data_IF_801141454628
#
_entry.id   IF_801141454628
#
_cell.length_a   1.000
_cell.length_b   1.000
_cell.length_c   1.000
_cell.angle_alpha   90.00
_cell.angle_beta   90.00
_cell.angle_gamma   90.00
#
_symmetry.space_group_name_H-M   'P 1'
#
loop_
_entity.id
_entity.type
_entity.pdbx_description
1 polymer ?
#
# COMPACT_ATOMS: atom_id res chain seq x y z
N UNK A 1 -30.00 -22.91 -14.74
CA UNK A 1 -29.13 -21.81 -15.42
C UNK A 1 -27.57 -22.59 -15.08
N UNK A 2 -27.18 -22.28 -16.06
CA UNK A 2 -25.35 -22.23 -15.96
C UNK A 2 -25.10 -21.45 -15.14
N UNK A 3 -23.92 -21.70 -14.39
CA UNK A 3 -23.54 -20.34 -13.78
C UNK A 3 -22.72 -19.65 -14.70
N UNK A 4 -21.90 -20.03 -15.35
CA UNK A 4 -21.50 -19.39 -16.72
C UNK A 4 -22.32 -18.18 -17.22
N UNK A 5 -23.83 -18.42 -17.29
CA UNK A 5 -24.74 -17.08 -18.44
C UNK A 5 -25.19 -16.81 -16.86
N UNK A 6 -25.43 -16.82 -15.89
CA UNK A 6 -25.28 -15.84 -14.63
C UNK A 6 -24.35 -14.71 -14.30
N UNK A 7 -23.43 -15.53 -14.27
CA UNK A 7 -21.61 -14.67 -14.53
C UNK A 7 -21.90 -13.51 -15.56
N UNK A 8 -22.06 -14.24 -17.12
CA UNK A 8 -22.11 -13.61 -17.96
C UNK A 8 -23.32 -11.93 -17.84
N UNK A 9 -24.65 -12.72 -17.81
CA UNK A 9 -25.63 -11.46 -17.89
C UNK A 9 -25.23 -10.39 -16.47
N UNK A 10 -24.20 -10.79 -15.10
CA UNK A 10 -24.31 -9.97 -14.05
C UNK A 10 -22.89 -8.85 -15.11
N UNK A 11 -22.27 -9.27 -15.69
CA UNK A 11 -21.10 -8.51 -16.08
C UNK A 11 -21.62 -8.02 -17.26
N UNK A 12 -22.59 -7.73 -18.04
CA UNK A 12 -23.64 -6.89 -18.62
C UNK A 12 -24.07 -5.79 -18.34
N UNK A 13 -24.45 -6.07 -17.07
CA UNK A 13 -24.96 -4.97 -16.20
C UNK A 13 -24.38 -4.13 -15.51
N UNK A 14 -23.06 -4.47 -15.34
CA UNK A 14 -21.79 -3.77 -14.69
C UNK A 14 -21.10 -2.46 -15.94
N UNK A 15 -21.94 -2.13 -17.27
CA UNK A 15 -21.44 -1.43 -18.29
C UNK A 15 -22.04 -0.37 -18.22
N UNK A 16 -21.38 0.89 -18.11
CA UNK A 16 -21.76 2.12 -18.86
C UNK A 16 -21.89 2.40 -20.13
N UNK A 17 -23.16 2.69 -20.64
CA UNK A 17 -23.65 2.55 -22.13
C UNK A 17 -23.08 4.36 -22.79
N UNK A 18 -21.91 4.66 -22.05
CA UNK A 18 -21.51 6.05 -22.74
C UNK A 18 -20.05 5.81 -23.17
N UNK A 19 -19.47 5.09 -22.57
CA UNK A 19 -17.79 4.64 -22.87
C UNK A 19 -17.74 2.87 -23.31
N UNK A 20 -18.89 2.26 -22.66
CA UNK A 20 -18.99 0.89 -22.96
C UNK A 20 -18.29 -0.24 -22.89
N UNK A 21 -17.65 0.03 -21.63
CA UNK A 21 -16.87 -0.14 -20.53
C UNK A 21 -17.75 -0.49 -18.74
N UNK A 22 -16.61 -1.14 -18.09
CA UNK A 22 -17.17 -1.04 -16.86
C UNK A 22 -17.55 0.38 -16.08
N UNK A 23 -18.26 0.48 -14.85
CA UNK A 23 -18.33 1.26 -14.63
C UNK A 23 -17.08 1.68 -13.62
N UNK A 24 -17.09 3.53 -13.57
CA UNK A 24 -15.47 3.87 -12.76
C UNK A 24 -16.20 5.32 -12.68
N UNK A 25 -16.57 4.64 -11.26
CA UNK A 25 -17.12 6.42 -9.98
C UNK A 25 -19.22 6.58 -10.53
N UNK A 26 -19.42 5.00 -10.85
CA UNK A 26 -21.01 5.46 -11.12
C UNK A 26 -21.52 6.22 -10.24
N UNK A 27 -22.68 6.79 -11.12
CA UNK A 27 -23.37 8.28 -10.81
C UNK A 27 -24.78 7.69 -11.17
N UNK A 28 -26.21 7.82 -10.27
CA UNK A 28 -26.72 7.80 -10.54
C UNK A 28 -27.90 9.08 -10.83
N UNK A 29 -28.50 9.29 -12.18
CA UNK A 29 -29.27 10.54 -12.26
C UNK A 29 -30.63 10.23 -11.99
N UNK A 30 -31.34 11.62 -12.22
CA UNK A 30 -32.69 12.10 -11.75
C UNK A 30 -34.01 10.52 -11.88
N UNK A 31 -33.44 9.86 -13.26
CA UNK A 31 -34.12 8.81 -13.61
C UNK A 31 -33.93 8.11 -13.31
N UNK A 32 -32.68 7.72 -12.42
CA UNK A 32 -32.18 6.37 -12.06
C UNK A 32 -31.14 5.51 -12.22
N UNK A 33 -30.95 5.82 -14.21
CA UNK A 33 -29.96 5.44 -14.91
C UNK A 33 -28.55 5.69 -14.15
N UNK A 34 -27.78 4.54 -14.01
CA UNK A 34 -26.26 4.98 -13.73
C UNK A 34 -25.47 5.48 -14.42
N UNK A 35 -24.20 5.56 -14.84
CA UNK A 35 -23.12 6.29 -15.70
C UNK A 35 -21.93 6.21 -14.96
N UNK A 36 -20.84 6.51 -16.02
CA UNK A 36 -19.77 6.75 -14.87
C UNK A 36 -19.58 8.52 -14.84
N UNK A 37 -19.75 8.97 -13.29
CA UNK A 37 -19.44 10.55 -13.24
C UNK A 37 -18.84 11.30 -14.58
N UNK A 38 -17.17 11.02 -14.92
CA UNK A 38 -16.78 11.27 -15.69
C UNK A 38 -17.99 11.95 -17.12
N UNK A 39 -18.30 10.39 -17.77
CA UNK A 39 -18.98 10.45 -18.89
C UNK A 39 -20.28 11.02 -19.14
N UNK A 40 -21.09 10.65 -17.60
CA UNK A 40 -22.35 11.67 -17.68
C UNK A 40 -22.67 12.87 -18.10
N UNK A 41 -21.05 13.86 -17.28
CA UNK A 41 -20.61 14.84 -16.93
C UNK A 41 -20.26 15.79 -18.49
N UNK A 42 -19.68 14.76 -19.27
CA UNK A 42 -19.31 15.39 -20.22
C UNK A 42 -20.22 14.86 -21.38
N UNK A 43 -21.25 13.93 -21.41
CA UNK A 43 -22.20 14.23 -22.15
C UNK A 43 -23.13 15.40 -21.88
N UNK A 44 -23.57 16.28 -20.68
CA UNK A 44 -24.50 17.24 -21.08
C UNK A 44 -23.59 18.16 -20.73
N UNK A 45 -21.96 18.14 -20.54
CA UNK A 45 -21.22 19.94 -21.11
C UNK A 45 -21.54 19.52 -22.63
N UNK A 46 -21.65 19.00 -23.60
CA UNK A 46 -21.66 18.81 -25.32
C UNK A 46 -22.73 19.47 -25.18
N UNK A 47 -23.75 19.32 -24.75
CA UNK A 47 -25.36 19.89 -24.98
C UNK A 47 -25.73 21.09 -25.30
N UNK A 48 -24.80 22.25 -24.10
CA UNK A 48 -25.13 23.18 -23.73
C UNK A 48 -26.67 24.01 -23.83
N UNK A 49 -27.52 23.53 -22.89
CA UNK A 49 -28.74 23.40 -22.18
C UNK A 49 -28.83 23.21 -21.29
N UNK A 50 -30.52 24.02 -20.75
CA UNK A 50 -30.93 24.27 -19.70
C UNK A 50 -31.39 22.92 -18.74
N UNK A 51 -31.44 22.05 -19.72
CA UNK A 51 -32.03 20.59 -19.24
C UNK A 51 -30.96 19.30 -19.80
N UNK A 52 -31.12 18.47 -18.25
CA UNK A 52 -29.95 17.40 -18.21
C UNK A 52 -30.98 16.12 -19.03
N UNK A 53 -30.85 15.32 -19.67
CA UNK A 53 -31.17 14.52 -20.47
C UNK A 53 -30.47 13.20 -19.96
N UNK A 54 -31.30 11.85 -19.72
CA UNK A 54 -30.90 10.79 -19.97
C UNK A 54 -30.44 10.04 -21.33
N UNK A 55 -29.05 9.56 -21.15
CA UNK A 55 -28.86 9.10 -22.91
C UNK A 55 -29.24 7.70 -22.83
N UNK A 56 -29.67 7.12 -21.82
CA UNK A 56 -30.32 6.02 -22.22
C UNK A 56 -32.03 6.21 -22.60
N UNK A 57 -32.67 6.81 -21.36
CA UNK A 57 -34.24 6.66 -21.76
C UNK A 57 -34.66 7.65 -22.17
N UNK A 58 -33.88 9.00 -22.23
CA UNK A 58 -34.03 10.40 -22.75
C UNK A 58 -35.34 11.22 -21.48
N UNK A 59 -35.38 10.59 -20.61
CA UNK A 59 -35.80 11.81 -19.27
C UNK A 59 -34.99 12.76 -18.91
N UNK A 60 -35.56 13.81 -19.09
CA UNK A 60 -35.17 15.60 -18.76
C UNK A 60 -35.44 15.95 -17.42
N UNK A 61 -34.29 16.51 -17.38
CA UNK A 61 -34.38 17.41 -15.64
C UNK A 61 -33.94 18.65 -15.46
N UNK A 62 -34.45 19.89 -14.84
CA UNK A 62 -33.86 21.41 -15.33
C UNK A 62 -32.53 21.17 -13.55
N UNK A 63 -32.63 19.96 -13.07
CA UNK A 63 -31.30 19.86 -12.12
C UNK A 63 -30.36 18.77 -12.07
N UNK A 64 -28.81 19.22 -12.25
CA UNK A 64 -28.25 18.03 -12.27
C UNK A 64 -27.83 17.29 -10.76
N UNK A 65 -28.35 16.48 -11.32
CA UNK A 65 -28.53 15.50 -9.91
C UNK A 65 -27.56 14.46 -10.25
N UNK A 66 -26.64 14.29 -9.21
CA UNK A 66 -25.56 13.14 -9.44
C UNK A 66 -25.48 12.49 -8.06
N UNK A 67 -25.90 11.12 -7.73
CA UNK A 67 -25.96 10.39 -6.30
C UNK A 67 -24.52 9.19 -7.03
N UNK A 68 -23.46 9.65 -6.21
CA UNK A 68 -22.54 8.69 -6.15
C UNK A 68 -23.23 6.89 -5.65
N UNK A 69 -23.01 6.23 -6.44
CA UNK A 69 -23.45 4.88 -6.26
C UNK A 69 -22.28 3.89 -6.00
N UNK A 70 -21.46 3.87 -4.81
CA UNK A 70 -20.16 3.25 -4.28
C UNK A 70 -20.36 1.80 -3.77
N UNK A 71 -21.39 1.05 -3.58
CA UNK A 71 -21.80 -0.08 -3.73
C UNK A 71 -21.59 -0.55 -5.20
N UNK A 72 -22.18 -0.37 -6.15
CA UNK A 72 -22.09 -0.17 -7.93
C UNK A 72 -20.46 -0.39 -8.29
N UNK A 73 -19.85 0.75 -7.87
CA UNK A 73 -18.93 1.24 -8.13
C UNK A 73 -17.21 -0.21 -7.39
N UNK A 74 -18.03 -0.28 -6.15
CA UNK A 74 -17.34 -1.87 -5.65
C UNK A 74 -17.36 -3.30 -6.62
N UNK A 75 -18.32 -3.09 -6.86
CA UNK A 75 -18.88 -5.07 -8.17
C UNK A 75 -18.64 -4.77 -9.18
N UNK A 76 -17.89 -3.60 -9.55
CA UNK A 76 -17.50 -3.37 -10.97
C UNK A 76 -16.45 -3.68 -10.76
N UNK A 77 -15.97 -2.96 -10.18
CA UNK A 77 -13.99 -3.32 -9.63
C UNK A 77 -13.80 -5.35 -9.20
N UNK A 78 -14.86 -5.55 -8.21
CA UNK A 78 -14.49 -6.45 -7.66
C UNK A 78 -14.59 -7.97 -9.18
N UNK A 79 -16.06 -7.72 -9.73
CA UNK A 79 -15.70 -8.32 -11.44
C UNK A 79 -14.83 -8.14 -11.84
N UNK A 80 -13.62 -7.11 -11.78
CA UNK A 80 -12.51 -7.10 -12.36
C UNK A 80 -11.63 -7.67 -12.36
N UNK A 81 -11.34 -7.83 -10.99
CA UNK A 81 -10.79 -8.57 -10.21
C UNK A 81 -11.08 -10.06 -10.55
N UNK A 82 -12.46 -10.22 -10.29
CA UNK A 82 -12.50 -11.77 -10.71
C UNK A 82 -12.13 -12.36 -11.98
N UNK A 83 -11.89 -12.10 -13.13
CA UNK A 83 -11.51 -11.82 -14.21
C UNK A 83 -9.95 -11.83 -14.30
N UNK A 84 -9.47 -11.16 -13.32
CA UNK A 84 -8.03 -11.63 -13.06
C UNK A 84 -7.46 -12.72 -12.10
N UNK A 85 -8.63 -13.25 -11.21
CA UNK A 85 -7.97 -14.22 -10.63
C UNK A 85 -9.00 -15.76 -10.89
N UNK A 86 -10.16 -15.59 -11.71
CA UNK A 86 -9.72 -17.00 -12.81
C UNK A 86 -8.75 -17.39 -13.34
N UNK A 87 -7.33 -16.86 -13.27
CA UNK A 87 -6.35 -17.02 -14.24
C UNK A 87 -4.86 -17.49 -12.57
N UNK A 88 -5.55 -17.85 -11.52
CA UNK A 88 -4.82 -17.73 -9.92
C UNK A 88 -4.42 -19.05 -9.97
N UNK A 89 -5.54 -20.00 -10.17
CA UNK A 89 -5.95 -21.09 -9.46
C UNK A 89 -5.77 -22.58 -10.02
N UNK A 90 -5.25 -22.78 -11.11
CA UNK A 90 -4.83 -24.09 -11.87
C UNK A 90 -2.70 -23.80 -12.11
N UNK A 91 -2.38 -24.76 -11.61
CA UNK A 91 -1.15 -25.05 -12.29
C UNK A 91 -1.14 -25.78 -12.88
N UNK A 92 -0.12 -24.75 -14.69
CA UNK A 92 0.24 -25.54 -15.26
C UNK A 92 -0.14 -25.28 -16.72
N UNK A 93 -0.41 -23.63 -17.17
CA UNK A 93 -1.05 -23.91 -18.24
C UNK A 93 -1.64 -22.46 -18.81
N UNK A 94 -0.48 -21.38 -18.53
CA UNK A 94 -0.18 -20.02 -19.35
C UNK A 94 1.11 -19.71 -19.59
N UNK A 95 1.08 -19.19 -21.12
CA UNK A 95 2.37 -18.96 -21.66
C UNK A 95 3.19 -17.19 -21.20
N UNK A 96 4.00 -17.31 -21.85
CA UNK A 96 4.86 -15.84 -21.07
C UNK A 96 4.28 -14.17 -21.37
N UNK A 97 4.94 -13.74 -20.20
CA UNK A 97 3.93 -12.64 -20.01
C UNK A 97 3.94 -11.78 -21.45
N UNK A 98 3.28 -10.81 -21.86
CA UNK A 98 3.78 -10.44 -23.03
C UNK A 98 3.63 -8.53 -22.78
N UNK A 99 4.98 -7.88 -23.62
CA UNK A 99 4.72 -6.65 -23.68
C UNK A 99 3.99 -5.79 -24.38
N UNK A 100 2.95 -5.04 -23.85
CA UNK A 100 2.07 -4.10 -23.99
C UNK A 100 2.28 -3.64 -25.63
N UNK A 101 3.35 -2.88 -25.91
CA UNK A 101 3.61 -2.97 -27.18
C UNK A 101 3.82 -3.30 -28.44
N UNK A 102 4.85 -4.53 -28.26
CA UNK A 102 5.02 -5.61 -29.12
C UNK A 102 4.67 -6.77 -29.17
N UNK A 103 3.67 -7.06 -28.48
CA UNK A 103 3.05 -8.28 -27.95
C UNK A 103 4.15 -9.51 -27.36
N UNK A 104 5.54 -9.67 -27.77
CA UNK A 104 6.40 -10.23 -27.94
C UNK A 104 7.12 -10.50 -25.85
N UNK A 105 7.29 -11.73 -25.32
CA UNK A 105 7.20 -12.08 -24.16
C UNK A 105 8.07 -11.20 -23.05
N UNK A 106 7.94 -10.36 -22.11
CA UNK A 106 8.34 -9.83 -20.87
C UNK A 106 9.78 -10.65 -20.44
N UNK A 107 10.58 -10.96 -21.27
CA UNK A 107 12.26 -11.62 -20.93
C UNK A 107 13.16 -10.92 -20.26
N UNK A 108 13.14 -9.86 -20.01
CA UNK A 108 14.15 -9.12 -19.36
C UNK A 108 13.75 -7.86 -18.55
N UNK A 109 14.63 -7.90 -17.39
CA UNK A 109 14.33 -6.98 -16.77
C UNK A 109 15.45 -5.59 -16.74
N UNK A 110 14.82 -4.56 -16.77
CA UNK A 110 16.01 -3.38 -16.61
C UNK A 110 16.03 -2.20 -15.25
N UNK A 111 17.05 -2.29 -15.05
CA UNK A 111 17.12 -2.16 -13.12
C UNK A 111 17.33 -0.43 -12.94
N UNK A 112 17.52 0.43 -14.49
CA UNK A 112 17.37 1.96 -14.19
C UNK A 112 15.50 1.80 -14.06
N UNK A 113 15.04 1.38 -14.99
CA UNK A 113 13.23 2.09 -15.37
C UNK A 113 13.32 0.84 -14.28
N UNK A 114 13.51 -0.50 -13.22
CA UNK A 114 12.93 -1.10 -12.35
C UNK A 114 11.54 -2.16 -13.52
N UNK A 115 11.80 -1.96 -14.21
CA UNK A 115 10.23 -2.93 -15.33
C UNK A 115 11.21 -3.94 -15.44
N UNK A 116 10.32 -5.10 -16.49
CA UNK A 116 10.10 -6.14 -17.11
C UNK A 116 9.99 -5.68 -18.19
N UNK A 117 10.77 -5.98 -19.55
CA UNK A 117 10.68 -5.65 -20.82
C UNK A 117 11.12 -6.70 -21.75
N UNK A 118 10.28 -6.69 -23.12
CA UNK A 118 10.82 -7.29 -23.89
C UNK A 118 12.07 -7.10 -24.70
N UNK A 119 12.87 -8.49 -25.71
CA UNK A 119 14.15 -7.82 -25.67
C UNK A 119 14.16 -6.98 -27.36
N UNK A 120 12.58 -6.48 -27.65
CA UNK A 120 12.36 -4.96 -28.67
C UNK A 120 12.57 -4.26 -27.99
N UNK A 121 12.02 -3.56 -26.76
CA UNK A 121 12.43 -2.65 -26.10
C UNK A 121 13.49 -2.59 -25.44
N UNK A 122 14.34 -3.68 -24.92
CA UNK A 122 15.85 -3.79 -24.55
C UNK A 122 16.64 -2.91 -25.34
N UNK A 123 16.43 -3.13 -27.08
CA UNK A 123 16.95 -2.94 -27.99
C UNK A 123 16.54 -1.83 -28.82
N UNK A 124 15.56 -0.94 -28.27
CA UNK A 124 15.06 0.31 -28.40
C UNK A 124 15.49 1.68 -27.78
N UNK A 125 15.47 2.73 -28.93
CA UNK A 125 16.54 4.21 -27.91
C UNK A 125 16.35 3.95 -26.38
N UNK A 126 14.78 3.95 -26.31
CA UNK A 126 14.20 3.97 -24.61
C UNK A 126 15.09 3.33 -23.81
N UNK A 127 15.78 2.11 -23.51
CA UNK A 127 16.86 1.51 -23.50
C UNK A 127 18.02 0.90 -23.37
N UNK A 128 18.18 1.73 -24.44
CA UNK A 128 19.90 2.07 -24.87
C UNK A 128 20.55 2.46 -23.82
N UNK A 129 21.73 1.54 -23.61
CA UNK A 129 22.99 2.06 -22.66
C UNK A 129 22.53 1.40 -21.01
N UNK A 130 20.72 1.25 -20.69
CA UNK A 130 20.30 0.40 -19.62
C UNK A 130 21.19 -0.75 -19.58
N UNK A 131 21.03 -0.99 -17.81
CA UNK A 131 21.59 -2.41 -18.11
C UNK A 131 20.14 -3.39 -17.62
N UNK A 132 20.23 -4.22 -18.41
CA UNK A 132 19.15 -5.04 -19.06
C UNK A 132 19.73 -7.02 -18.98
N UNK A 133 19.16 -7.36 -17.84
CA UNK A 133 19.34 -8.90 -17.64
C UNK A 133 18.01 -9.86 -17.67
N UNK A 134 18.31 -10.91 -18.80
CA UNK A 134 17.55 -11.87 -18.06
C UNK A 134 16.20 -12.12 -17.14
N UNK A 135 14.99 -12.57 -17.09
CA UNK A 135 14.43 -12.20 -16.02
C UNK A 135 14.79 -13.19 -15.09
N UNK A 136 15.34 -14.47 -15.33
CA UNK A 136 15.69 -15.89 -15.12
C UNK A 136 17.00 -15.57 -14.09
N UNK A 137 17.67 -14.65 -14.70
CA UNK A 137 19.08 -14.35 -14.07
C UNK A 137 18.30 -13.12 -12.84
N UNK A 138 17.94 -12.38 -12.89
CA UNK A 138 17.03 -11.17 -12.34
C UNK A 138 16.34 -11.89 -10.97
N UNK A 139 15.60 -13.10 -11.66
CA UNK A 139 14.61 -13.91 -10.51
C UNK A 139 15.63 -14.80 -9.80
N UNK A 140 16.95 -14.88 -10.28
CA UNK A 140 18.12 -15.53 -9.28
C UNK A 140 18.40 -14.30 -8.07
N UNK A 141 18.43 -13.34 -8.34
CA UNK A 141 18.31 -12.12 -7.20
C UNK A 141 17.37 -12.49 -6.39
N UNK A 142 16.08 -12.92 -6.97
CA UNK A 142 14.65 -13.30 -5.94
C UNK A 142 14.65 -14.54 -5.34
N UNK A 143 15.92 -15.39 -6.17
CA UNK A 143 15.57 -16.72 -5.81
C UNK A 143 15.92 -16.97 -4.46
N UNK A 144 16.82 -16.41 -4.02
CA UNK A 144 17.47 -15.55 -2.77
C UNK A 144 16.46 -15.27 -1.64
N UNK A 145 15.45 -14.56 -2.53
CA UNK A 145 14.26 -13.95 -2.03
C UNK A 145 12.97 -15.09 -1.20
N UNK A 146 12.69 -16.16 -2.21
CA UNK A 146 12.19 -17.17 -2.28
C UNK A 146 12.53 -18.11 -1.30
N UNK A 147 13.89 -18.23 -0.82
CA UNK A 147 14.57 -18.78 -0.10
C UNK A 147 14.80 -18.16 1.17
N UNK A 148 13.91 -16.84 1.32
CA UNK A 148 14.08 -16.17 2.79
C UNK A 148 12.33 -16.49 3.62
N UNK A 149 11.22 -17.45 2.81
CA UNK A 149 10.60 -17.49 3.41
C UNK A 149 10.80 -18.93 3.93
N UNK A 150 11.83 -20.18 3.61
CA UNK A 150 12.21 -21.04 4.45
C UNK A 150 12.99 -20.34 6.33
N UNK A 151 13.26 -19.29 6.07
CA UNK A 151 14.36 -18.82 7.24
C UNK A 151 13.45 -18.02 8.03
N UNK A 152 12.30 -17.42 8.03
CA UNK A 152 11.15 -16.60 8.55
C UNK A 152 10.01 -17.27 9.06
N UNK A 153 10.31 -18.97 8.61
CA UNK A 153 9.23 -19.65 9.35
C UNK A 153 9.58 -20.22 11.17
N UNK A 154 10.78 -19.52 11.33
CA UNK A 154 11.06 -19.86 12.54
C UNK A 154 11.29 -18.25 13.67
N UNK A 155 10.06 -17.21 13.71
CA UNK A 155 9.74 -16.52 14.27
C UNK A 155 10.70 -16.89 16.05
N UNK A 156 11.35 -15.02 16.06
CA UNK A 156 12.09 -15.42 17.54
C UNK A 156 11.11 -14.86 18.57
N UNK A 157 11.01 -15.46 19.67
CA UNK A 157 9.69 -15.15 20.50
C UNK A 157 9.63 -13.45 20.66
N UNK A 158 8.27 -12.77 20.49
CA UNK A 158 7.74 -11.88 20.80
C UNK A 158 8.40 -10.94 21.48
N UNK A 159 9.14 -9.84 21.58
CA UNK A 159 9.72 -8.90 22.35
C UNK A 159 8.77 -8.06 22.73
N UNK A 160 8.44 -8.09 23.93
CA UNK A 160 8.39 -6.76 24.50
C UNK A 160 8.69 -5.21 24.50
N UNK A 161 7.80 -4.60 23.49
CA UNK A 161 8.58 -3.02 23.51
C UNK A 161 7.93 -2.38 23.96
N UNK A 162 8.12 -0.71 24.54
CA UNK A 162 7.47 0.00 24.82
C UNK A 162 7.83 1.21 24.08
N UNK A 163 7.00 2.80 24.27
CA UNK A 163 7.02 3.41 23.60
C UNK A 163 7.94 4.67 24.30
N UNK A 164 8.80 5.47 23.69
CA UNK A 164 9.87 6.00 24.70
C UNK A 164 9.45 7.72 24.49
N UNK A 165 8.74 8.19 25.95
CA UNK A 165 8.22 9.23 25.98
C UNK A 165 9.11 11.14 25.51
N UNK A 166 10.13 10.64 25.80
CA UNK A 166 11.71 11.47 25.43
C UNK A 166 11.93 11.60 24.03
N UNK A 167 11.50 10.47 23.03
CA UNK A 167 11.53 10.90 21.50
C UNK A 167 10.22 11.66 20.89
N UNK A 168 8.72 10.95 22.44
CA UNK A 168 7.30 11.56 21.17
C UNK A 168 7.57 13.08 20.97
N UNK A 169 7.03 13.57 19.71
CA UNK A 169 6.11 14.64 19.53
C UNK A 169 5.63 15.31 20.16
N UNK A 170 5.08 16.62 20.79
CA UNK A 170 4.01 17.12 22.27
C UNK A 170 3.12 17.03 21.73
N UNK A 171 2.84 16.39 20.28
CA UNK A 171 1.20 15.88 20.00
C UNK A 171 0.88 14.88 20.40
N UNK A 172 1.96 13.87 20.45
CA UNK A 172 1.52 12.72 21.00
C UNK A 172 1.59 12.41 22.37
N UNK A 173 0.29 11.68 22.91
CA UNK A 173 0.11 10.87 23.95
C UNK A 173 0.42 9.97 24.41
N UNK A 174 0.82 9.37 25.04
CA UNK A 174 1.31 7.96 25.32
C UNK A 174 0.50 7.55 26.56
N UNK A 175 0.03 6.58 26.83
CA UNK A 175 -0.66 5.57 27.72
C UNK A 175 0.35 5.51 28.86
N UNK A 176 -0.21 5.25 30.34
CA UNK A 176 0.74 4.83 31.39
C UNK A 176 1.69 4.17 31.14
N UNK A 177 1.10 2.93 30.80
CA UNK A 177 1.73 1.35 30.41
C UNK A 177 2.60 1.95 29.22
N UNK A 178 3.17 2.85 28.35
CA UNK A 178 3.83 3.05 27.17
C UNK A 178 3.57 2.18 26.32
N UNK A 179 2.42 1.68 26.14
CA UNK A 179 2.00 0.65 25.42
C UNK A 179 0.96 1.42 23.59
N UNK A 180 0.25 2.27 24.19
CA UNK A 180 -0.51 2.98 23.44
C UNK A 180 0.19 4.37 23.03
N UNK A 181 -0.17 4.77 21.34
CA UNK A 181 0.14 6.41 21.21
C UNK A 181 -1.21 6.56 20.59
N UNK A 182 -1.48 7.71 20.81
CA UNK A 182 -2.47 8.39 19.99
C UNK A 182 -2.05 9.92 19.84
N UNK A 183 -2.43 10.91 18.65
CA UNK A 183 -2.22 12.20 18.11
C UNK A 183 -3.24 13.04 18.85
N UNK A 184 -3.48 14.00 19.63
CA UNK A 184 -4.23 15.32 19.79
C UNK A 184 -3.89 16.72 19.28
N UNK A 185 -4.93 17.13 19.14
CA UNK A 185 -5.04 18.13 18.36
C UNK A 185 -4.61 19.49 19.38
N UNK A 186 -4.23 19.55 20.49
CA UNK A 186 -3.67 20.20 21.46
C UNK A 186 -1.77 20.04 22.02
N UNK A 187 -1.15 20.90 21.82
CA UNK A 187 0.18 20.49 22.36
C UNK A 187 0.59 20.40 24.05
N UNK A 188 1.45 19.79 24.28
CA UNK A 188 2.00 19.46 25.38
C UNK A 188 3.15 20.16 25.68
N UNK A 189 3.33 21.14 27.04
CA UNK A 189 4.55 21.60 27.53
C UNK A 189 5.45 20.65 27.72
N UNK A 190 6.38 19.89 26.58
CA UNK A 190 7.44 19.08 27.14
C UNK A 190 8.45 20.14 26.62
N UNK A 191 9.69 19.64 27.35
CA UNK A 191 10.69 19.91 26.73
C UNK A 191 11.36 19.61 25.61
N UNK A 192 12.33 20.82 24.89
CA UNK A 192 13.03 20.54 23.84
C UNK A 192 14.14 19.43 23.73
N UNK A 193 14.19 18.28 24.31
CA UNK A 193 15.37 17.76 24.32
C UNK A 193 15.98 17.23 22.74
N UNK A 194 17.42 16.73 22.83
CA UNK A 194 17.32 16.61 21.60
C UNK A 194 17.09 15.16 20.61
N UNK A 195 16.38 14.21 21.42
CA UNK A 195 16.18 13.06 21.27
C UNK A 195 14.71 13.00 21.00
N UNK A 196 14.40 14.63 21.14
CA UNK A 196 12.38 14.68 20.88
C UNK A 196 12.32 14.66 19.12
N UNK A 197 11.44 14.01 18.37
CA UNK A 197 10.46 14.86 16.91
C UNK A 197 9.75 16.48 17.40
N UNK A 198 10.17 17.15 16.59
CA UNK A 198 9.70 18.49 16.58
C UNK A 198 8.74 18.71 15.68
N UNK A 199 8.88 18.42 14.65
CA UNK A 199 8.45 18.67 12.86
C UNK A 199 6.98 17.54 12.84
N UNK A 200 7.46 16.19 12.77
CA UNK A 200 6.83 15.18 12.71
C UNK A 200 5.95 14.18 13.71
N UNK A 201 5.07 13.75 14.06
CA UNK A 201 4.33 12.88 14.70
C UNK A 201 4.97 11.47 15.06
N UNK A 202 6.78 11.70 15.32
CA UNK A 202 7.18 10.30 15.38
C UNK A 202 7.14 10.43 17.03
N UNK A 203 7.66 8.92 17.25
CA UNK A 203 7.93 8.62 18.30
C UNK A 203 8.40 6.75 18.37
N UNK A 204 9.58 6.98 19.10
CA UNK A 204 10.25 5.40 19.22
C UNK A 204 9.92 4.72 20.19
N UNK A 205 10.53 3.01 20.06
CA UNK A 205 10.17 2.36 21.31
C UNK A 205 11.70 2.42 22.07
N UNK A 206 11.48 2.48 23.23
CA UNK A 206 12.48 2.41 24.48
C UNK A 206 13.59 1.14 24.09
N UNK A 207 13.46 -0.33 23.63
CA UNK A 207 14.39 -1.27 23.11
C UNK A 207 15.09 -0.91 22.07
N UNK A 208 15.65 -1.24 21.81
CA UNK A 208 16.80 -1.08 20.72
C UNK A 208 18.01 -1.95 20.28
N UNK A 209 17.73 -2.58 19.09
CA UNK A 209 18.35 -3.94 18.57
C UNK A 209 20.03 -3.59 18.18
N UNK A 210 20.76 -4.17 18.41
CA UNK A 210 21.77 -4.39 16.97
C UNK A 210 22.31 -5.71 16.78
N UNK A 211 22.05 -6.36 17.17
CA UNK A 211 22.19 -7.78 16.94
C UNK A 211 20.96 -8.77 16.73
N UNK A 212 21.18 -9.89 16.66
CA UNK A 212 19.58 -10.82 16.44
C UNK A 212 18.39 -10.69 15.19
N UNK A 213 17.95 -11.63 15.84
CA UNK A 213 16.63 -11.58 14.90
C UNK A 213 15.52 -11.40 16.23
N UNK A 214 14.80 -10.08 16.32
CA UNK A 214 13.72 -9.56 16.76
C UNK A 214 11.82 -9.46 15.96
N UNK A 215 11.52 -9.88 17.01
CA UNK A 215 10.13 -9.46 16.37
C UNK A 215 9.17 -8.99 17.37
N UNK A 216 8.03 -7.56 17.05
CA UNK A 216 6.77 -7.37 17.62
C UNK A 216 5.45 -7.21 17.09
N UNK A 217 4.37 -7.00 17.65
CA UNK A 217 3.47 -7.09 16.77
C UNK A 217 2.58 -5.60 17.69
N UNK A 218 2.21 -4.52 16.26
CA UNK A 218 1.21 -3.48 16.92
C UNK A 218 -0.20 -3.73 16.52
N UNK A 219 -1.52 -3.46 17.31
CA UNK A 219 -2.75 -3.27 17.14
C UNK A 219 -2.68 -1.81 16.49
N UNK A 220 -4.02 -2.09 15.30
CA UNK A 220 -4.59 -1.01 14.73
C UNK A 220 -6.15 -0.45 15.38
N UNK A 221 -5.72 -0.14 16.22
CA UNK A 221 -6.91 0.26 17.25
C UNK A 221 -8.32 1.25 16.59
N UNK A 222 -7.68 2.75 16.00
CA UNK A 222 -8.49 3.40 15.48
C UNK A 222 -7.70 4.41 14.27
N UNK A 223 -8.86 4.70 13.20
CA UNK A 223 -7.96 5.59 12.68
C UNK A 223 -7.75 5.19 10.73
N UNK A 224 -6.76 6.06 10.21
CA UNK A 224 -6.97 5.71 8.76
C UNK A 224 -5.62 5.76 8.46
N UNK A 225 -4.92 6.96 9.29
CA UNK A 225 -3.49 7.65 9.11
C UNK A 225 -2.46 7.25 10.38
N UNK A 226 -1.55 6.63 9.80
CA UNK A 226 -0.48 5.53 10.69
C UNK A 226 0.45 5.10 10.37
N UNK A 227 1.47 5.08 10.55
CA UNK A 227 3.19 4.57 9.94
C UNK A 227 3.90 3.70 11.29
N UNK A 228 3.88 2.16 11.38
CA UNK A 228 4.41 1.19 11.64
C UNK A 228 5.95 1.00 10.84
N UNK A 229 7.13 0.83 11.82
CA UNK A 229 8.49 0.55 11.41
C UNK A 229 9.26 0.26 12.45
N UNK A 230 10.86 0.62 11.95
CA UNK A 230 11.80 0.47 12.68
C UNK A 230 12.72 1.93 12.12
N UNK A 231 13.92 2.41 12.71
CA UNK A 231 14.38 3.67 12.60
C UNK A 231 15.61 3.23 13.42
N UNK A 232 16.93 4.02 12.27
CA UNK A 232 17.88 3.61 13.22
C UNK A 232 18.14 4.84 14.15
N UNK A 233 19.27 4.75 15.01
CA UNK A 233 19.41 5.81 16.42
C UNK A 233 19.62 7.12 15.56
N UNK A 234 20.47 7.05 15.03
CA UNK A 234 21.00 8.79 14.32
C UNK A 234 19.67 9.18 13.36
N UNK A 235 18.64 8.58 13.37
CA UNK A 235 17.55 9.38 12.78
C UNK A 235 17.38 10.84 13.00
N UNK A 236 17.04 11.44 11.96
CA UNK A 236 17.21 13.04 12.35
C UNK A 236 15.86 13.45 13.15
N UNK A 237 16.11 13.88 13.95
CA UNK A 237 14.85 14.33 15.15
C UNK A 237 14.50 15.71 14.95
N UNK A 238 15.12 16.88 14.38
CA UNK A 238 14.56 18.26 14.19
C UNK A 238 14.13 18.63 12.83
N UNK A 239 13.60 18.88 12.39
CA UNK A 239 12.64 19.54 11.33
C UNK A 239 12.49 18.41 10.22
N UNK A 240 11.97 18.57 8.65
CA UNK A 240 11.07 17.79 8.15
C UNK A 240 12.29 16.25 7.61
N UNK A 241 11.91 15.52 7.85
CA UNK A 241 12.49 14.10 7.66
C UNK A 241 11.76 13.35 6.32
N UNK A 242 12.50 12.99 5.33
CA UNK A 242 12.18 12.16 3.94
C UNK A 242 12.28 10.74 4.72
N UNK A 243 10.51 9.88 4.63
CA UNK A 243 10.62 8.94 5.11
C UNK A 243 11.08 7.80 4.11
N UNK A 244 12.28 7.00 4.37
CA UNK A 244 13.08 5.88 3.32
C UNK A 244 14.24 5.61 3.93
N UNK A 245 14.29 4.28 3.42
CA UNK A 245 15.71 3.32 3.90
C UNK A 245 16.91 3.98 3.79
N UNK A 246 17.05 5.34 2.91
CA UNK A 246 18.52 6.13 2.63
C UNK A 246 18.13 7.27 3.82
N UNK A 247 17.16 7.37 4.58
CA UNK A 247 17.29 8.22 5.93
C UNK A 247 17.11 7.54 6.71
N UNK A 248 17.41 6.08 7.28
CA UNK A 248 16.91 5.71 8.43
C UNK A 248 15.77 4.65 8.47
N UNK A 249 15.05 5.08 8.11
CA UNK A 249 13.69 4.46 8.08
C UNK A 249 13.29 3.54 7.43
N UNK A 250 12.71 2.13 7.90
CA UNK A 250 12.23 1.13 7.12
C UNK A 250 10.54 1.49 7.80
N UNK A 251 9.55 1.56 7.11
CA UNK A 251 7.89 1.69 7.54
C UNK A 251 6.95 1.10 6.06
N UNK A 252 5.46 0.75 6.86
CA UNK A 252 4.42 0.80 6.26
C UNK A 252 3.65 1.76 6.67
N UNK A 253 3.15 2.19 5.86
CA UNK A 253 1.74 2.85 6.18
C UNK A 253 0.88 3.21 5.70
N UNK A 254 -0.22 3.50 6.01
CA UNK A 254 -1.71 3.78 5.98
C UNK A 254 -2.05 4.97 6.10
N UNK A 255 -2.31 5.60 4.86
CA UNK A 255 -2.92 7.26 4.60
C UNK A 255 -4.07 6.85 3.46
N UNK A 256 -5.31 7.98 4.36
CA UNK A 256 -6.64 7.97 3.79
C UNK A 256 -7.52 6.50 3.17
N UNK A 257 -6.73 5.65 3.73
CA UNK A 257 -7.00 4.17 3.62
C UNK A 257 -6.76 3.82 2.50
N UNK A 258 -5.13 4.15 1.88
CA UNK A 258 -4.10 3.58 1.10
C UNK A 258 -2.87 3.34 1.56
N UNK A 259 -2.86 2.11 1.77
CA UNK A 259 -1.26 1.51 1.81
C UNK A 259 -0.08 1.36 1.20
N UNK A 260 0.71 1.56 2.08
CA UNK A 260 2.08 1.95 1.37
C UNK A 260 3.24 1.20 1.77
N UNK A 261 4.67 0.71 1.43
CA UNK A 261 5.71 1.14 1.95
C UNK A 261 6.83 2.52 1.51
N UNK A 262 7.25 2.38 2.98
CA UNK A 262 8.16 3.76 2.68
C UNK A 262 9.55 3.58 2.14
N UNK A 263 9.53 3.44 0.91
CA UNK A 263 10.73 3.18 -0.26
C UNK A 263 11.06 4.41 -0.26
N UNK A 264 12.31 4.68 -1.24
CA UNK A 264 12.99 5.62 -1.83
C UNK A 264 12.01 6.42 -2.96
N UNK A 265 11.19 5.30 -3.37
CA UNK A 265 9.83 5.63 -4.16
C UNK A 265 8.35 4.82 -3.60
N UNK A 266 7.90 5.77 -2.73
CA UNK A 266 6.72 4.45 -1.63
C UNK A 266 6.03 4.24 -2.98
N UNK A 267 6.36 2.72 -2.73
CA UNK A 267 5.63 1.22 -3.05
C UNK A 267 3.94 0.92 -2.90
N UNK A 268 3.17 1.28 -3.95
CA UNK A 268 1.72 0.91 -3.07
C UNK A 268 1.44 -0.12 -2.76
N UNK A 269 0.87 -0.31 -1.67
CA UNK A 269 0.60 -1.98 -1.30
C UNK A 269 -0.91 -2.28 -1.36
N UNK A 270 -1.46 -3.58 -2.04
CA UNK A 270 -2.38 -4.24 -2.66
C UNK A 270 -2.90 -4.91 -1.75
N UNK A 271 -3.52 -4.82 -0.90
CA UNK A 271 -4.25 -5.83 0.36
C UNK A 271 -5.32 -6.72 0.09
N UNK A 272 -5.71 -7.49 0.52
CA UNK A 272 -7.07 -8.21 -0.34
C UNK A 272 -8.30 -7.77 1.29
N UNK A 273 -7.30 -7.54 2.08
CA UNK A 273 -7.72 -7.16 3.55
C UNK A 273 -7.26 -6.37 4.23
N UNK A 274 -7.66 -5.44 5.05
CA UNK A 274 -6.99 -4.47 5.64
C UNK A 274 -6.59 -5.11 6.64
N UNK A 275 -5.44 -4.89 6.89
CA UNK A 275 -4.92 -5.41 8.74
C UNK A 275 -5.06 -4.84 9.73
N UNK A 276 -5.75 -5.06 10.56
CA UNK A 276 -5.90 -5.02 12.13
C UNK A 276 -4.51 -5.02 13.46
N UNK A 277 -3.86 -5.83 13.00
CA UNK A 277 -2.72 -6.13 13.33
C UNK A 277 -0.80 -6.66 12.64
N UNK A 278 -0.11 -5.68 13.44
CA UNK A 278 0.98 -6.01 11.92
C UNK A 278 1.95 -6.31 12.52
N UNK A 279 2.59 -7.70 12.39
CA UNK A 279 4.29 -8.31 13.14
C UNK A 279 5.00 -7.29 12.11
N UNK A 280 5.92 -6.70 13.21
CA UNK A 280 7.18 -6.31 12.35
C UNK A 280 8.01 -7.41 13.03
N UNK A 281 8.85 -7.36 11.64
CA UNK A 281 10.17 -8.96 11.91
C UNK A 281 11.63 -7.68 11.65
N UNK A 282 12.55 -8.25 12.51
CA UNK A 282 13.79 -7.48 11.77
C UNK A 282 15.13 -8.64 12.11
N UNK A 283 15.76 -9.16 11.19
CA UNK A 283 16.97 -9.92 10.93
C UNK A 283 18.17 -8.63 10.84
N UNK A 284 18.67 -8.69 12.47
CA UNK A 284 19.74 -7.72 12.00
C UNK A 284 20.92 -7.95 11.12
N UNK A 285 21.48 -9.24 11.29
CA UNK A 285 22.25 -9.96 10.61
C UNK A 285 22.03 -10.26 9.41
N UNK A 286 21.20 -10.70 8.93
CA UNK A 286 20.42 -10.64 7.52
C UNK A 286 19.86 -9.51 6.66
N UNK A 287 20.32 -8.73 7.77
CA UNK A 287 19.71 -7.31 6.83
C UNK A 287 18.27 -7.21 6.56
N UNK A 288 17.69 -7.52 7.01
CA UNK A 288 16.21 -8.08 6.49
C UNK A 288 15.27 -7.30 7.69
N UNK A 289 13.83 -6.40 6.64
CA UNK A 289 13.07 -5.54 7.33
C UNK A 289 11.97 -5.98 6.85
N UNK A 290 10.22 -6.72 7.71
CA UNK A 290 9.78 -7.86 6.78
C UNK A 290 8.56 -7.25 7.78
N UNK A 291 7.24 -7.22 7.01
CA UNK A 291 5.76 -7.09 7.82
C UNK A 291 4.93 -8.22 7.16
N UNK A 292 4.14 -8.43 8.39
CA UNK A 292 3.34 -9.26 8.22
C UNK A 292 1.69 -9.21 8.64
N UNK A 293 0.70 -9.39 8.24
CA UNK A 293 -0.84 -9.74 9.22
C UNK A 293 -0.73 -10.69 9.88
N UNK A 294 -0.24 -9.99 11.42
CA UNK A 294 0.02 -10.43 12.24
C UNK A 294 -1.45 -12.28 12.52
N UNK A 295 -2.54 -11.42 11.97
CA UNK A 295 -3.45 -13.17 12.30
C UNK A 295 -3.35 -13.61 11.19
N UNK A 296 -3.06 -13.57 9.90
CA UNK A 296 -3.22 -14.37 8.98
C UNK A 296 -1.68 -15.23 8.60
N UNK A 297 -0.62 -14.45 9.52
CA UNK A 297 0.69 -14.82 9.14
C UNK A 297 0.95 -14.59 7.87
N UNK A 298 0.56 -14.17 6.95
CA UNK A 298 0.69 -13.49 5.70
C UNK A 298 1.84 -12.07 5.30
N UNK A 299 2.59 -12.59 4.74
CA UNK A 299 3.34 -11.42 4.08
C UNK A 299 2.91 -9.83 3.40
N UNK A 300 2.54 -9.14 4.47
CA UNK A 300 3.07 -7.67 4.05
C UNK A 300 3.55 -7.02 2.55
N UNK A 301 4.47 -6.93 3.52
CA UNK A 301 5.82 -6.57 2.75
C UNK A 301 7.01 -6.77 3.27
N UNK A 302 8.23 -6.90 2.79
CA UNK A 302 9.69 -7.06 2.96
C UNK A 302 10.68 -6.11 2.20
N UNK A 303 11.02 -5.64 2.66
CA UNK A 303 12.31 -4.28 2.35
C UNK A 303 13.66 -5.18 1.60
N UNK A 304 14.06 -5.03 0.75
CA UNK A 304 15.96 -5.86 0.57
C UNK A 304 16.52 -5.32 1.17
N UNK A 305 17.14 -6.63 1.51
CA UNK A 305 18.16 -6.65 2.77
C UNK A 305 19.56 -5.43 2.77
N UNK A 306 19.56 -4.97 3.91
CA UNK A 306 20.30 -4.03 3.89
C UNK A 306 21.49 -3.96 5.62
N UNK A 307 22.69 -3.56 5.15
CA UNK A 307 23.23 -3.51 6.03
C UNK A 307 23.13 -1.92 6.88
N UNK A 308 22.62 -2.50 8.45
CA UNK A 308 22.60 -1.72 9.54
C UNK A 308 23.65 -0.39 9.71
N UNK A 309 24.92 -1.17 9.07
CA UNK A 309 26.17 -0.06 9.93
C UNK A 309 26.28 0.16 11.38
N UNK A 310 26.11 -1.31 11.97
CA UNK A 310 26.67 -0.96 13.33
C UNK A 310 25.59 -0.15 14.03
N UNK A 311 24.68 0.59 13.70
CA UNK A 311 24.05 1.36 14.05
C UNK A 311 23.00 0.62 15.12
N UNK A 312 21.92 1.20 16.32
CA UNK A 312 20.73 0.61 16.35
C UNK A 312 19.76 0.79 16.01
N UNK A 313 18.97 -0.23 15.97
CA UNK A 313 17.78 -0.15 15.18
C UNK A 313 16.58 0.03 16.71
N UNK A 314 15.78 0.81 16.33
CA UNK A 314 14.44 0.97 17.32
C UNK A 314 13.20 0.93 16.51
N UNK A 315 12.25 0.46 17.40
CA UNK A 315 10.29 0.22 16.52
C UNK A 315 10.24 2.29 16.74
N UNK A 316 9.97 2.24 15.68
CA UNK A 316 9.52 3.14 14.87
C UNK A 316 7.59 3.60 14.62
N UNK A 317 7.20 4.85 15.26
CA UNK A 317 5.78 4.68 14.81
C UNK A 317 5.35 6.26 14.42
N UNK A 318 4.28 6.27 13.75
CA UNK A 318 3.77 7.90 13.41
C UNK A 318 2.45 7.46 13.37
N UNK A 319 1.89 8.62 13.85
CA UNK A 319 0.23 8.83 14.00
C UNK A 319 -0.15 9.88 14.00
N UNK A 320 -1.24 10.22 13.50
CA UNK A 320 -1.75 11.34 13.03
C UNK A 320 -3.07 11.23 13.32
N UNK A 321 -3.70 12.63 13.42
CA UNK A 321 -5.09 13.04 14.07
C UNK A 321 -6.48 12.20 14.39
N UNK A 322 -7.10 11.18 15.25
CA UNK A 322 -8.30 10.30 15.13
C UNK A 322 -7.58 8.78 14.71
N UNK A 323 -6.10 8.57 14.77
CA UNK A 323 -5.91 7.27 14.76
C UNK A 323 -4.61 7.15 15.99
N UNK A 324 -4.78 5.50 16.78
CA UNK A 324 -4.49 4.88 17.52
C UNK A 324 -3.68 3.83 17.42
N UNK A 325 -2.54 3.75 18.16
CA UNK A 325 -1.71 2.22 17.68
C UNK A 325 -1.61 1.66 19.24
N UNK A 326 -1.39 0.50 19.27
CA UNK A 326 -0.92 0.05 20.66
C UNK A 326 -0.12 -1.31 20.67
N UNK A 327 0.79 -1.04 21.26
CA UNK A 327 1.94 -2.27 20.97
C UNK A 327 1.67 -3.50 22.08
N UNK A 328 1.83 -5.01 21.37
CA UNK A 328 0.79 -5.81 22.21
C UNK A 328 1.83 -6.18 23.02
N UNK A 329 1.55 -6.69 24.24
CA UNK A 329 2.23 -7.31 25.30
C UNK A 329 3.41 -8.46 24.64
#
# INVERSE_FOLDING_TARGET
MSTEELTRRLKEELICSICLDRFHDPVSIHCGHTFCQACIIKHWDLMNKKHFHCPKCRATSRKRILKPNRELGNIARISKLSEGLHLQAIEGLWGEPLCEKHREPLKVFCKEDCAFICLVCAKSQKHRGHLVRPVEEAAQDYKHSLVACEHLHCFPGRKHVTLDPRTANPHLFLSLDQKTVTHRDHTQALPDNPERFDAEFFVLGCESFCSGKHSWVVNINQGQNWAIGIAQESVRRKGSLSLNPQQGVWAVQQCWGQMQALTSRWTPLFLLRKPTRIRVYLDYEGGWVAFFDAELDAPIFTFPPTSFKQERIHPWFWVASGSQLTLCP
#
